data_IF_877397893507
#
_entry.id   IF_877397893507
#
_cell.length_a   1.000
_cell.length_b   1.000
_cell.length_c   1.000
_cell.angle_alpha   90.00
_cell.angle_beta   90.00
_cell.angle_gamma   90.00
#
_symmetry.space_group_name_H-M   'P 1'
#
loop_
_entity.id
_entity.type
_entity.pdbx_description
1 polymer ?
#
# COMPACT_ATOMS: atom_id res chain seq x y z
N UNK A 1 2.50 -14.92 29.49
CA UNK A 1 1.83 -13.91 28.70
C UNK A 1 2.55 -13.92 27.20
N UNK A 2 2.31 -14.75 26.03
CA UNK A 2 2.94 -14.39 24.92
C UNK A 2 2.36 -15.43 23.89
N UNK A 3 1.28 -15.51 23.45
CA UNK A 3 0.17 -16.43 22.88
C UNK A 3 0.69 -15.98 21.01
N UNK A 4 0.77 -17.15 20.66
CA UNK A 4 1.01 -16.49 18.73
C UNK A 4 0.19 -15.22 18.25
N UNK A 5 -1.20 -15.13 18.21
CA UNK A 5 -2.23 -13.57 18.40
C UNK A 5 -1.22 -12.76 18.92
N UNK A 6 -1.00 -12.81 20.20
CA UNK A 6 -0.10 -11.16 20.60
C UNK A 6 0.44 -10.36 20.21
N UNK A 7 1.70 -12.01 19.44
CA UNK A 7 2.80 -11.18 18.54
C UNK A 7 2.41 -11.21 17.40
N UNK A 8 1.43 -11.55 16.78
CA UNK A 8 0.72 -11.01 15.52
C UNK A 8 -0.06 -9.85 16.06
N UNK A 9 -0.70 -9.55 16.76
CA UNK A 9 -0.89 -8.46 16.99
C UNK A 9 0.03 -7.22 17.16
N UNK A 10 0.82 -7.40 17.83
CA UNK A 10 2.17 -6.29 18.00
C UNK A 10 2.51 -6.13 16.48
N UNK A 11 3.17 -6.93 16.36
CA UNK A 11 3.45 -6.59 14.44
C UNK A 11 2.39 -6.38 13.63
N UNK A 12 1.16 -6.41 14.47
CA UNK A 12 0.39 -5.49 13.09
C UNK A 12 0.24 -4.10 13.53
N UNK A 13 0.81 -3.51 15.17
CA UNK A 13 0.62 -2.60 15.73
C UNK A 13 1.72 -1.48 15.58
N UNK A 14 3.37 -2.38 14.77
CA UNK A 14 4.69 -1.88 13.81
C UNK A 14 4.71 -1.51 12.57
N UNK A 15 3.95 -2.38 12.08
CA UNK A 15 3.36 -1.93 10.45
C UNK A 15 2.33 -1.12 10.24
N UNK A 16 1.33 -0.41 11.25
CA UNK A 16 0.66 0.68 11.11
C UNK A 16 1.62 1.91 11.48
N UNK A 17 2.07 1.92 12.71
CA UNK A 17 3.23 2.39 12.84
C UNK A 17 4.42 3.18 11.72
N UNK A 18 5.30 2.22 10.75
CA UNK A 18 5.58 2.52 10.11
C UNK A 18 4.68 2.87 8.89
N UNK A 19 3.90 2.69 8.70
CA UNK A 19 2.70 3.78 7.94
C UNK A 19 2.75 5.03 8.08
N UNK A 20 2.22 4.93 9.32
CA UNK A 20 2.02 6.73 9.91
C UNK A 20 3.15 7.12 9.76
N UNK A 21 4.32 6.64 9.97
CA UNK A 21 5.88 7.36 10.06
C UNK A 21 6.62 7.86 8.14
N UNK A 22 5.83 6.65 7.57
CA UNK A 22 6.07 7.12 5.93
C UNK A 22 5.06 8.15 5.57
N UNK A 23 3.98 8.27 5.86
CA UNK A 23 3.31 9.35 5.58
C UNK A 23 3.26 10.29 6.48
N UNK A 24 4.29 10.88 7.34
CA UNK A 24 4.71 11.92 8.29
C UNK A 24 5.90 12.90 7.27
N UNK A 25 6.65 11.23 7.14
CA UNK A 25 7.97 12.00 6.39
C UNK A 25 7.40 12.33 4.62
N UNK A 26 6.59 11.96 4.42
CA UNK A 26 6.35 12.27 2.91
C UNK A 26 5.27 13.72 3.10
N UNK A 27 4.70 14.20 3.94
CA UNK A 27 4.41 16.02 4.32
C UNK A 27 5.88 16.34 4.70
N UNK A 28 6.64 15.77 4.98
CA UNK A 28 7.91 16.67 5.75
C UNK A 28 8.69 16.95 4.19
N UNK A 29 8.33 16.43 3.24
CA UNK A 29 9.18 16.62 1.65
C UNK A 29 10.22 15.63 1.71
N UNK A 30 10.59 14.26 2.81
CA UNK A 30 11.77 13.80 2.58
C UNK A 30 11.08 12.73 2.21
N UNK A 31 11.03 12.54 1.18
CA UNK A 31 10.37 11.64 -0.28
C UNK A 31 11.49 10.12 0.09
N UNK A 32 12.60 9.52 0.10
CA UNK A 32 13.38 9.41 0.27
C UNK A 32 13.15 7.91 1.54
N UNK A 33 13.02 8.71 2.32
CA UNK A 33 12.53 8.10 3.60
C UNK A 33 11.69 7.75 3.66
N UNK A 34 10.37 8.30 3.50
CA UNK A 34 8.98 7.61 3.60
C UNK A 34 8.81 6.64 2.77
N UNK A 35 9.55 6.78 1.31
CA UNK A 35 9.50 5.42 0.87
C UNK A 35 10.13 3.69 1.53
N UNK A 36 11.66 4.26 2.15
CA UNK A 36 11.93 3.02 2.75
C UNK A 36 11.45 2.69 4.17
N UNK A 37 10.46 3.58 4.95
CA UNK A 37 9.71 2.84 5.24
C UNK A 37 8.45 2.73 5.14
N UNK A 38 7.84 3.11 3.79
CA UNK A 38 6.43 2.40 3.29
C UNK A 38 7.44 1.17 2.55
N UNK A 39 8.59 0.85 2.16
CA UNK A 39 9.24 -0.53 1.79
C UNK A 39 9.00 -1.94 3.22
N UNK A 40 9.33 -1.01 4.12
CA UNK A 40 9.56 -2.10 5.42
C UNK A 40 8.53 -2.12 6.08
N UNK A 41 7.44 -1.53 5.84
CA UNK A 41 6.37 -1.72 6.17
C UNK A 41 5.84 -2.91 5.27
N UNK A 42 5.58 -2.78 4.12
CA UNK A 42 5.53 -4.29 3.52
C UNK A 42 6.43 -5.21 4.00
N UNK A 43 7.37 -5.59 3.98
CA UNK A 43 8.21 -6.69 4.39
C UNK A 43 7.37 -7.45 5.68
N UNK A 44 7.24 -6.30 6.67
CA UNK A 44 7.02 -6.75 7.83
C UNK A 44 5.06 -7.51 7.78
N UNK A 45 4.63 -6.57 6.68
CA UNK A 45 3.25 -7.23 6.44
C UNK A 45 3.58 -8.34 6.21
N UNK A 46 4.35 -8.90 5.34
CA UNK A 46 4.34 -10.05 4.43
C UNK A 46 4.89 -11.06 5.57
N UNK A 47 5.43 -10.86 6.68
CA UNK A 47 6.18 -11.47 8.04
C UNK A 47 4.86 -11.72 8.60
N UNK A 48 4.18 -11.01 9.55
CA UNK A 48 2.86 -10.98 9.78
C UNK A 48 2.11 -11.93 9.31
N UNK A 49 1.72 -12.09 7.69
CA UNK A 49 0.98 -12.60 6.90
C UNK A 49 1.46 -14.33 7.37
N UNK A 50 2.82 -14.19 6.74
CA UNK A 50 3.79 -15.76 7.00
C UNK A 50 3.16 -16.22 8.29
N UNK A 51 3.49 -15.78 9.28
CA UNK A 51 3.41 -16.07 10.56
C UNK A 51 1.76 -16.07 10.98
N UNK A 52 1.11 -15.60 10.65
CA UNK A 52 -0.12 -16.59 10.97
C UNK A 52 -0.98 -17.52 10.34
N UNK A 53 0.03 -18.03 9.00
CA UNK A 53 -0.42 -18.97 8.02
C UNK A 53 0.55 -20.24 9.15
N UNK A 54 1.59 -19.97 9.68
CA UNK A 54 2.25 -20.64 10.27
C UNK A 54 1.48 -21.22 12.01
N UNK A 55 0.86 -20.63 12.59
CA UNK A 55 0.30 -20.71 13.33
C UNK A 55 -1.02 -21.09 13.52
N UNK A 56 -1.78 -21.60 12.34
CA UNK A 56 -2.54 -21.40 12.07
C UNK A 56 -4.17 -20.06 12.31
N UNK A 57 -3.03 -19.03 12.08
CA UNK A 57 -4.13 -17.70 12.58
C UNK A 57 -4.90 -17.34 10.53
N UNK A 58 -4.68 -17.78 9.66
CA UNK A 58 -4.69 -17.72 8.35
C UNK A 58 -6.14 -16.58 7.74
N UNK A 59 -6.88 -17.23 9.20
CA UNK A 59 -8.52 -16.90 8.72
C UNK A 59 -8.50 -15.61 9.53
N UNK A 60 -7.69 -15.03 10.20
CA UNK A 60 -7.19 -13.85 10.87
C UNK A 60 -6.00 -12.40 10.23
N UNK A 61 -6.05 -12.49 8.86
CA UNK A 61 -5.32 -11.98 8.30
C UNK A 61 -6.12 -10.54 7.85
N UNK A 62 -5.34 -9.60 8.19
CA UNK A 62 -5.55 -8.60 8.37
C UNK A 62 -5.71 -7.60 7.04
N UNK A 63 -6.83 -8.17 5.99
CA UNK A 63 -6.92 -7.20 4.50
C UNK A 63 -6.53 -6.05 4.53
N UNK A 64 -7.55 -5.52 5.57
CA UNK A 64 -7.58 -3.72 5.47
C UNK A 64 -6.36 -3.89 5.54
N UNK A 65 -4.97 -3.59 6.55
CA UNK A 65 -4.01 -3.42 7.09
C UNK A 65 -2.79 -4.00 5.48
N UNK A 66 -3.01 -5.33 4.87
CA UNK A 66 -2.73 -5.13 3.78
C UNK A 66 -2.84 -4.52 2.51
N UNK A 67 -4.09 -3.84 2.44
CA UNK A 67 -4.78 -2.84 1.75
C UNK A 67 -3.91 -1.48 1.96
N UNK A 68 -3.54 -1.35 3.26
CA UNK A 68 -3.18 0.17 3.53
C UNK A 68 -1.84 0.22 3.25
N UNK A 69 -1.20 -1.02 3.55
CA UNK A 69 0.43 -1.44 3.27
C UNK A 69 0.57 -0.90 1.52
N UNK A 70 -0.02 -1.59 0.71
CA UNK A 70 -0.39 -1.66 -0.79
C UNK A 70 -0.44 -0.17 -0.79
N UNK A 71 -1.29 0.81 -0.70
CA UNK A 71 -1.67 1.60 -1.28
C UNK A 71 -0.95 3.10 -0.45
N UNK A 72 0.24 2.99 0.65
CA UNK A 72 0.65 4.22 1.33
C UNK A 72 1.94 3.47 0.52
N UNK A 73 2.49 2.39 0.13
CA UNK A 73 3.41 2.01 -0.72
C UNK A 73 3.73 2.98 -2.52
N UNK A 74 2.39 2.15 -2.62
CA UNK A 74 2.23 2.88 -4.32
C UNK A 74 2.25 4.57 -4.19
N UNK A 75 1.62 5.15 -3.16
CA UNK A 75 1.61 6.42 -2.49
C UNK A 75 3.04 7.00 -2.89
N UNK A 76 4.06 6.22 -1.97
CA UNK A 76 5.26 6.55 -2.02
C UNK A 76 6.00 6.34 -3.10
N UNK A 77 5.93 6.15 -4.05
CA UNK A 77 6.59 5.24 -5.10
C UNK A 77 6.18 6.71 -6.34
N UNK A 78 5.15 7.23 -6.47
CA UNK A 78 4.36 8.38 -6.93
C UNK A 78 5.22 8.97 -6.60
N UNK A 79 5.24 9.47 -5.29
CA UNK A 79 5.93 10.83 -4.49
C UNK A 79 7.37 10.96 -4.73
N UNK A 80 8.44 9.91 -5.05
CA UNK A 80 9.34 9.88 -5.53
C UNK A 80 9.37 9.63 -6.97
N UNK A 81 8.62 10.00 -8.05
CA UNK A 81 8.70 10.03 -9.21
C UNK A 81 8.85 8.46 -9.62
N UNK A 82 8.82 7.54 -9.11
CA UNK A 82 8.72 5.86 -9.13
C UNK A 82 7.77 5.43 -10.16
N UNK A 83 6.96 6.27 -11.08
CA UNK A 83 6.06 5.84 -11.57
C UNK A 83 5.66 4.41 -12.12
N UNK A 84 6.62 3.72 -12.59
CA UNK A 84 6.38 2.39 -13.53
C UNK A 84 6.06 1.23 -12.00
N UNK A 85 7.07 1.59 -10.99
CA UNK A 85 6.29 0.98 -9.46
C UNK A 85 5.37 1.31 -8.93
N UNK A 86 4.82 2.96 -9.28
CA UNK A 86 3.79 3.41 -8.20
C UNK A 86 2.22 2.63 -9.15
N UNK A 87 2.49 2.70 -10.54
CA UNK A 87 1.23 1.98 -11.07
C UNK A 87 1.43 0.52 -11.17
N UNK A 88 2.07 -0.20 -10.88
CA UNK A 88 1.84 -1.56 -10.78
C UNK A 88 1.68 -1.88 -9.71
N UNK A 89 1.85 -1.29 -8.75
CA UNK A 89 1.77 -1.36 -6.96
C UNK A 89 -0.05 -1.00 -7.03
N UNK A 90 -0.74 -0.26 -7.89
CA UNK A 90 -2.13 0.59 -7.79
C UNK A 90 -2.90 -0.66 -8.81
N UNK A 91 -2.50 -0.89 -9.25
CA UNK A 91 -2.97 -2.32 -10.48
C UNK A 91 -3.00 -3.70 -9.71
N UNK A 92 -2.33 -4.25 -8.70
CA UNK A 92 -2.71 -5.09 -7.88
C UNK A 92 -3.60 -4.78 -6.64
N UNK A 93 -3.59 -3.63 -6.55
CA UNK A 93 -4.79 -3.46 -5.29
C UNK A 93 -5.92 -3.52 -6.00
N UNK A 94 -6.43 -3.04 -7.30
CA UNK A 94 -7.51 -2.59 -7.78
C UNK A 94 -7.59 -3.59 -8.70
N UNK A 95 -7.28 -4.61 -9.06
CA UNK A 95 -7.03 -6.15 -9.50
C UNK A 95 -8.08 -6.99 -8.13
N UNK A 96 -7.70 -6.54 -7.30
CA UNK A 96 -8.38 -7.40 -5.98
C UNK A 96 -9.35 -7.31 -5.95
N UNK A 97 -10.26 -8.48 -6.16
CA UNK A 97 -12.24 -8.31 -6.09
C UNK A 97 -12.21 -8.20 -4.34
N UNK A 98 -11.47 -8.59 -3.07
CA UNK A 98 -11.99 -8.28 -1.90
C UNK A 98 -11.70 -6.91 -1.53
N UNK A 99 -10.75 -6.06 -2.46
CA UNK A 99 -10.84 -4.85 -2.19
C UNK A 99 -12.36 -3.73 -2.58
N UNK A 100 -13.02 -3.71 -1.87
CA UNK A 100 -14.31 -2.86 -2.35
C UNK A 100 -13.87 -1.61 -2.50
N UNK A 101 -14.35 -0.90 -3.63
CA UNK A 101 -13.84 0.88 -4.25
C UNK A 101 -12.92 0.57 -4.49
N UNK A 102 -11.86 0.08 -4.91
CA UNK A 102 -10.33 -0.10 -5.04
C UNK A 102 -10.36 1.00 -6.79
N UNK A 103 -11.65 0.82 -7.47
CA UNK A 103 -11.82 1.46 -8.73
C UNK A 103 -11.02 2.87 -8.44
N UNK A 104 -11.21 3.43 -7.29
CA UNK A 104 -11.26 4.78 -6.94
C UNK A 104 -9.72 5.73 -7.43
N UNK A 105 -9.30 4.35 -6.78
CA UNK A 105 -7.23 4.28 -7.03
C UNK A 105 -7.02 4.73 -8.66
N UNK A 106 -7.73 4.26 -9.52
CA UNK A 106 -7.32 4.57 -10.73
C UNK A 106 -7.12 6.50 -10.84
N UNK A 107 -8.02 7.14 -10.22
CA UNK A 107 -7.48 8.27 -10.25
C UNK A 107 -6.44 8.49 -9.94
N UNK A 108 -5.72 8.52 -9.13
CA UNK A 108 -4.48 8.49 -8.82
C UNK A 108 -3.38 7.52 -9.87
N UNK A 109 -3.38 6.45 -10.21
CA UNK A 109 -3.12 6.32 -11.52
C UNK A 109 -3.15 6.93 -12.93
N UNK A 110 -4.13 7.68 -13.27
CA UNK A 110 -4.54 9.03 -13.90
C UNK A 110 -3.79 9.91 -13.69
N UNK A 111 -3.49 10.22 -12.53
CA UNK A 111 -2.90 11.97 -12.21
C UNK A 111 -0.90 11.28 -12.39
N UNK A 112 -0.94 10.55 -12.00
CA UNK A 112 0.67 9.45 -13.02
C UNK A 112 0.62 9.75 -14.22
N UNK A 113 -0.60 9.31 -15.04
CA UNK A 113 -0.02 9.45 -16.58
C UNK A 113 -0.41 10.90 -16.81
N UNK A 114 -1.27 11.80 -16.26
CA UNK A 114 -1.29 13.12 -16.39
C UNK A 114 0.14 14.10 -16.30
N UNK A 115 0.70 13.95 -15.32
CA UNK A 115 2.38 14.06 -14.94
C UNK A 115 3.21 13.93 -16.12
N UNK A 116 3.13 12.71 -16.95
CA UNK A 116 3.98 12.32 -17.67
C UNK A 116 3.39 12.81 -19.29
N UNK A 117 2.48 13.73 -19.13
CA UNK A 117 1.75 14.27 -20.05
C UNK A 117 1.33 13.10 -21.35
N UNK A 118 0.63 12.12 -20.68
CA UNK A 118 0.14 11.21 -21.73
C UNK A 118 -1.24 11.07 -21.58
N UNK A 119 -1.50 12.18 -21.89
CA UNK A 119 -3.32 12.51 -21.63
C UNK A 119 -4.33 11.73 -21.57
N UNK A 120 -4.15 11.00 -23.41
CA UNK A 120 -5.34 10.12 -23.55
C UNK A 120 -5.26 9.09 -22.34
N UNK A 121 -4.10 8.66 -22.06
CA UNK A 121 -4.53 7.12 -20.99
C UNK A 121 -4.86 7.89 -19.37
N UNK A 122 -4.70 9.14 -19.12
CA UNK A 122 -5.30 9.87 -18.02
C UNK A 122 -6.69 9.73 -18.14
N UNK A 123 -7.23 10.41 -19.44
CA UNK A 123 -8.57 10.26 -19.09
C UNK A 123 -9.32 8.75 -19.34
N UNK A 124 -8.87 8.19 -20.09
CA UNK A 124 -9.36 6.69 -20.19
C UNK A 124 -9.14 6.11 -18.50
N UNK A 125 -7.96 6.44 -17.52
CA UNK A 125 -8.49 6.01 -16.20
C UNK A 125 -9.49 6.73 -15.33
N UNK A 126 -9.69 8.72 -15.94
CA UNK A 126 -10.45 8.95 -14.80
C UNK A 126 -11.93 8.80 -15.29
N UNK A 127 -12.15 8.11 -16.59
CA UNK A 127 -13.65 7.83 -16.96
C UNK A 127 -14.33 6.61 -16.00
N UNK A 128 -13.03 5.27 -15.95
CA UNK A 128 -13.04 4.29 -15.21
C UNK A 128 -13.16 3.75 -13.99
N UNK A 129 -13.31 5.53 -12.84
CA UNK A 129 -13.71 5.27 -11.68
C UNK A 129 -15.00 4.89 -11.79
N UNK A 130 -15.52 4.21 -11.32
CA UNK A 130 -16.62 3.33 -10.77
C UNK A 130 -16.80 3.02 -9.29
#
# INVERSE_FOLDING_TARGET
>A
DNSPEDMCREMEKEVNVLIEESAQLNLERRFGESLEKAKEAGKRERKLCAKREETGLADQINIDLTYSVFFNLANQYHANGLYVEALKTYSEIVKNKQYHQSGRLRVNMGNIYFEQKKFPNAIKLYRLVV
#
